data_IF_864655726157
#
_entry.id   IF_864655726157
#
_cell.length_a   1.000
_cell.length_b   1.000
_cell.length_c   1.000
_cell.angle_alpha   90.00
_cell.angle_beta   90.00
_cell.angle_gamma   90.00
#
_symmetry.space_group_name_H-M   'P 1'
#
loop_
_entity.id
_entity.type
_entity.pdbx_description
1 polymer ?
#
# COMPACT_ATOMS: atom_id res chain seq x y z
N UNK A 1 -0.18 19.87 -20.30
CA UNK A 1 0.40 18.26 -20.11
C UNK A 1 1.99 18.32 -20.86
N UNK A 2 2.31 18.96 -21.52
CA UNK A 2 3.59 18.75 -21.97
C UNK A 2 4.48 19.04 -21.36
N UNK A 3 5.78 18.65 -21.40
CA UNK A 3 7.13 19.27 -20.02
C UNK A 3 6.57 18.46 -19.17
N UNK A 4 5.85 17.88 -18.34
CA UNK A 4 6.24 17.77 -16.82
C UNK A 4 6.72 17.01 -16.43
N UNK A 5 7.75 16.73 -16.95
CA UNK A 5 9.15 16.40 -16.43
C UNK A 5 9.74 16.30 -17.44
N UNK A 6 11.37 17.24 -16.42
CA UNK A 6 12.11 17.59 -17.32
C UNK A 6 13.48 16.42 -17.61
N UNK A 7 13.25 15.44 -17.40
CA UNK A 7 14.32 13.93 -17.84
C UNK A 7 13.68 13.50 -19.05
N UNK A 8 12.32 13.63 -19.34
CA UNK A 8 11.67 13.18 -20.30
C UNK A 8 11.86 14.27 -21.60
N UNK A 9 12.26 13.96 -23.09
CA UNK A 9 12.44 14.74 -24.02
C UNK A 9 11.14 14.87 -24.70
N UNK A 10 11.22 15.63 -25.92
CA UNK A 10 9.51 15.61 -26.58
C UNK A 10 9.19 14.55 -27.11
N UNK A 11 10.26 13.57 -27.78
CA UNK A 11 10.28 12.34 -28.86
C UNK A 11 9.42 11.23 -27.37
N UNK A 12 10.21 11.20 -26.23
CA UNK A 12 9.68 10.54 -24.86
C UNK A 12 8.40 10.52 -24.75
N UNK A 13 7.82 11.96 -24.52
CA UNK A 13 6.82 13.02 -24.10
C UNK A 13 5.41 12.04 -25.05
N UNK A 14 5.88 12.69 -26.14
CA UNK A 14 5.26 11.97 -27.42
C UNK A 14 4.86 10.31 -27.12
N UNK A 15 5.68 9.61 -26.81
CA UNK A 15 5.42 8.32 -26.84
C UNK A 15 4.55 7.75 -25.43
N UNK A 16 4.83 8.81 -24.19
CA UNK A 16 4.29 8.65 -22.87
C UNK A 16 2.59 9.09 -23.70
N UNK A 17 2.74 10.01 -24.10
CA UNK A 17 1.59 10.31 -24.15
C UNK A 17 0.28 9.29 -25.23
N UNK A 18 1.59 8.73 -26.63
CA UNK A 18 0.52 7.50 -26.87
C UNK A 18 0.24 6.45 -26.64
N UNK A 19 0.93 6.13 -25.58
CA UNK A 19 0.81 4.82 -24.76
C UNK A 19 -0.45 5.26 -23.58
N UNK A 20 -0.41 6.34 -22.89
CA UNK A 20 -1.02 6.18 -21.48
C UNK A 20 -2.00 7.35 -21.56
N UNK A 21 -2.62 8.08 -22.77
CA UNK A 21 -3.26 9.11 -22.73
C UNK A 21 -4.88 8.73 -22.48
N UNK A 22 -4.93 7.63 -23.70
CA UNK A 22 -6.45 7.06 -23.64
C UNK A 22 -6.56 6.83 -21.85
N UNK A 23 -5.82 6.04 -21.58
CA UNK A 23 -6.07 5.19 -19.64
C UNK A 23 -5.93 6.56 -18.80
N UNK A 24 -5.07 7.68 -19.18
CA UNK A 24 -5.41 9.08 -18.04
C UNK A 24 -6.49 9.29 -17.99
N UNK A 25 -7.53 9.39 -19.67
CA UNK A 25 -8.78 9.85 -19.13
C UNK A 25 -9.66 8.93 -18.95
N UNK A 26 -9.39 7.67 -18.77
CA UNK A 26 -10.34 6.31 -18.36
C UNK A 26 -10.01 6.51 -17.06
N UNK A 27 -8.70 6.84 -16.43
CA UNK A 27 -8.52 6.56 -15.03
C UNK A 27 -9.06 7.69 -13.83
N UNK A 28 -8.84 8.80 -14.66
CA UNK A 28 -9.98 9.95 -14.41
C UNK A 28 -11.54 10.30 -13.47
N UNK A 29 -11.94 9.48 -14.81
CA UNK A 29 -13.36 8.72 -14.35
C UNK A 29 -13.75 8.11 -13.37
N UNK A 30 -12.67 7.17 -12.84
CA UNK A 30 -12.95 5.97 -11.78
C UNK A 30 -11.96 6.58 -10.47
N UNK A 31 -11.29 6.74 -10.77
CA UNK A 31 -10.11 7.42 -9.09
C UNK A 31 -10.15 9.09 -8.70
N UNK A 32 -10.19 9.08 -7.19
CA UNK A 32 -10.44 10.47 -6.76
C UNK A 32 -9.18 10.90 -6.64
N UNK A 33 -7.81 10.81 -7.55
CA UNK A 33 -6.81 11.83 -8.13
C UNK A 33 -7.39 12.45 -8.85
N UNK A 34 -7.20 13.57 -9.02
CA UNK A 34 -6.81 14.46 -10.30
C UNK A 34 -6.35 14.12 -11.91
N UNK A 35 -6.51 14.73 -12.73
CA UNK A 35 -6.13 14.19 -14.27
C UNK A 35 -4.49 14.68 -13.72
N UNK A 36 -4.05 15.60 -13.22
CA UNK A 36 -2.68 15.81 -13.34
C UNK A 36 -2.05 14.87 -12.30
N UNK A 37 -2.13 14.49 -10.97
CA UNK A 37 -1.90 13.32 -10.36
C UNK A 37 -1.43 12.12 -11.10
N UNK A 38 -2.70 11.73 -11.74
CA UNK A 38 -2.68 10.51 -12.76
C UNK A 38 -1.56 10.84 -13.37
N UNK A 39 -1.43 11.48 -14.42
CA UNK A 39 -0.18 12.10 -15.33
C UNK A 39 1.13 11.72 -14.72
N UNK A 40 1.35 12.34 -13.79
CA UNK A 40 2.52 12.45 -12.84
C UNK A 40 3.04 11.47 -12.29
N UNK A 41 1.54 10.56 -11.64
CA UNK A 41 2.17 8.69 -11.28
C UNK A 41 2.69 7.89 -12.48
N UNK A 42 1.57 8.00 -13.92
CA UNK A 42 2.08 7.54 -14.83
C UNK A 42 3.34 7.89 -15.22
N UNK A 43 3.74 8.92 -15.63
CA UNK A 43 5.07 9.26 -16.16
C UNK A 43 5.79 8.55 -15.14
N UNK A 44 6.39 8.55 -13.65
CA UNK A 44 6.88 7.57 -13.26
C UNK A 44 6.94 5.95 -13.47
N UNK A 45 5.76 5.41 -13.24
CA UNK A 45 5.82 4.17 -13.87
C UNK A 45 5.82 3.86 -15.41
N UNK A 46 6.06 5.18 -16.51
CA UNK A 46 6.67 4.76 -17.53
C UNK A 46 8.22 4.82 -17.73
N UNK A 47 8.82 5.17 -16.59
CA UNK A 47 9.72 5.23 -16.61
C UNK A 47 10.69 4.22 -15.94
N UNK A 48 9.91 3.53 -15.09
CA UNK A 48 10.18 2.35 -14.11
C UNK A 48 9.91 1.38 -15.19
N UNK A 49 8.97 1.21 -15.99
CA UNK A 49 8.88 0.26 -17.01
C UNK A 49 9.57 0.40 -18.21
N UNK A 50 10.33 1.12 -18.67
CA UNK A 50 11.07 1.66 -19.92
C UNK A 50 12.91 1.14 -19.06
N UNK A 51 13.06 1.24 -18.02
CA UNK A 51 14.03 0.60 -17.51
C UNK A 51 14.17 -1.06 -17.56
N UNK A 52 13.23 -1.72 -17.57
CA UNK A 52 13.27 -2.99 -17.73
C UNK A 52 13.45 -3.75 -19.57
N UNK A 53 13.27 -2.41 -20.32
CA UNK A 53 13.98 -2.75 -21.39
C UNK A 53 13.17 -1.64 -22.87
N UNK A 54 13.63 -1.25 -23.53
CA UNK A 54 12.50 -0.89 -24.65
C UNK A 54 11.08 -1.21 -25.12
N UNK A 55 10.94 -2.53 -25.04
CA UNK A 55 9.90 -3.24 -25.47
C UNK A 55 9.21 -3.44 -24.48
N UNK A 56 9.15 -3.26 -23.47
CA UNK A 56 8.42 -3.13 -21.93
C UNK A 56 7.75 -2.11 -21.25
N UNK A 57 6.59 -2.55 -21.02
CA UNK A 57 5.27 -2.09 -21.07
C UNK A 57 4.54 -1.44 -19.90
N UNK A 58 5.41 -2.32 -18.79
CA UNK A 58 5.01 -3.12 -17.36
C UNK A 58 6.22 -2.57 -16.31
N UNK A 59 5.43 -2.45 -15.73
CA UNK A 59 6.65 -2.38 -14.14
C UNK A 59 6.69 -3.66 -13.50
N UNK A 60 7.85 -4.59 -13.06
CA UNK A 60 8.03 -5.71 -12.81
C UNK A 60 7.33 -5.47 -10.91
N UNK A 61 7.27 -6.62 -10.27
CA UNK A 61 6.96 -6.67 -8.48
C UNK A 61 8.34 -6.19 -7.84
N UNK A 62 9.48 -6.49 -8.70
CA UNK A 62 11.07 -6.50 -8.08
C UNK A 62 10.71 -4.96 -7.84
N UNK A 63 10.62 -3.89 -8.64
CA UNK A 63 10.90 -2.67 -8.85
C UNK A 63 9.65 -1.80 -7.73
N UNK A 64 8.51 -3.02 -7.28
CA UNK A 64 8.03 -2.33 -6.08
C UNK A 64 8.52 -2.09 -5.11
N UNK A 65 9.18 -3.54 -4.45
CA UNK A 65 10.22 -3.19 -2.93
C UNK A 65 11.13 -2.65 -3.16
N UNK A 66 11.59 -1.99 -4.15
CA UNK A 66 12.65 -0.35 -4.11
C UNK A 66 11.89 0.49 -3.90
N UNK A 67 10.50 0.90 -4.76
CA UNK A 67 9.57 1.84 -4.65
C UNK A 67 9.11 2.08 -2.56
N UNK A 68 8.80 0.81 -2.41
CA UNK A 68 8.43 0.97 -0.65
C UNK A 68 9.62 0.80 0.10
N UNK A 69 10.84 0.67 -0.19
CA UNK A 69 11.81 0.98 0.66
C UNK A 69 12.15 2.63 0.51
N UNK A 70 12.14 3.11 -0.66
CA UNK A 70 12.72 4.81 -1.05
C UNK A 70 11.45 5.33 -0.73
N UNK A 71 10.20 5.64 -0.82
CA UNK A 71 9.23 6.45 -0.59
C UNK A 71 8.29 6.49 0.54
N UNK A 72 8.33 4.79 1.23
CA UNK A 72 7.73 4.71 2.67
C UNK A 72 8.80 3.94 3.64
N UNK A 73 10.22 3.83 3.49
CA UNK A 73 10.71 2.93 4.32
C UNK A 73 10.46 2.57 4.94
N UNK A 74 10.00 1.03 3.66
CA UNK A 74 8.86 -0.07 4.24
C UNK A 74 10.18 -1.25 3.67
N UNK A 75 10.47 -2.04 4.60
CA UNK A 75 11.43 -3.36 3.95
C UNK A 75 10.75 -4.20 4.09
N UNK A 76 9.65 -4.48 4.99
CA UNK A 76 9.02 -6.10 5.51
C UNK A 76 8.07 -6.62 3.48
N UNK A 77 8.92 -7.50 3.57
CA UNK A 77 8.23 -7.98 2.49
C UNK A 77 7.55 -8.85 2.67
N UNK A 78 6.64 -9.25 3.60
CA UNK A 78 4.97 -9.58 3.51
C UNK A 78 4.17 -8.48 3.72
N UNK A 79 4.24 -7.64 4.09
CA UNK A 79 3.58 -6.28 4.18
C UNK A 79 3.60 -5.87 2.66
N UNK A 80 4.62 -5.74 1.81
CA UNK A 80 4.72 -5.51 0.34
C UNK A 80 3.80 -6.32 -0.60
N UNK A 81 4.11 -7.59 -0.35
CA UNK A 81 3.62 -8.84 -1.09
C UNK A 81 1.87 -8.77 -0.89
N UNK A 82 1.34 -8.72 0.53
CA UNK A 82 0.05 -8.66 0.33
C UNK A 82 -0.29 -7.36 0.07
N UNK A 83 0.30 -6.15 -0.10
CA UNK A 83 -0.08 -4.88 -0.47
C UNK A 83 -0.41 -5.32 -1.90
N UNK A 84 0.76 -5.67 -2.61
CA UNK A 84 0.28 -5.96 -4.17
C UNK A 84 -0.86 -7.31 -4.40
N UNK A 85 -1.31 -8.10 -3.74
CA UNK A 85 -1.99 -9.10 -3.74
C UNK A 85 -3.11 -8.37 -3.95
N UNK A 86 -3.40 -7.56 -3.29
CA UNK A 86 -4.82 -6.86 -2.95
C UNK A 86 -4.89 -5.77 -4.29
N UNK A 87 -3.91 -5.44 -5.14
CA UNK A 87 -4.23 -4.21 -5.76
C UNK A 87 -4.01 -5.03 -7.55
N UNK A 88 -3.08 -6.38 -7.86
CA UNK A 88 -2.84 -7.46 -8.88
C UNK A 88 -2.61 -8.46 -8.14
N UNK A 89 -3.50 -9.46 -9.82
CA UNK A 89 -3.33 -10.49 -9.91
C UNK A 89 -2.30 -11.69 -10.32
N UNK A 90 -1.68 -10.33 -10.87
CA UNK A 90 -0.61 -10.74 -11.66
C UNK A 90 0.87 -11.07 -11.14
N UNK A 91 1.57 -12.23 -11.44
CA UNK A 91 2.40 -12.83 -10.49
C UNK A 91 3.94 -11.82 -10.61
N UNK A 92 3.99 -11.43 -11.69
CA UNK A 92 5.41 -10.88 -11.70
C UNK A 92 5.37 -9.40 -12.52
N UNK A 93 4.15 -8.77 -12.71
CA UNK A 93 3.81 -7.22 -13.67
C UNK A 93 3.03 -7.06 -12.53
N UNK A 94 3.24 -5.30 -12.10
CA UNK A 94 2.38 -4.54 -11.60
C UNK A 94 1.69 -3.70 -12.82
N UNK A 95 0.08 -3.81 -13.42
CA UNK A 95 -0.54 -2.83 -14.34
C UNK A 95 -0.43 -1.55 -14.19
N UNK A 96 -0.68 -0.61 -15.31
CA UNK A 96 -0.83 0.92 -14.98
C UNK A 96 -1.98 1.56 -13.89
N UNK A 97 -3.04 0.71 -13.99
CA UNK A 97 -3.88 0.47 -13.79
C UNK A 97 -3.84 0.20 -11.81
N UNK A 98 -3.44 -1.04 -11.66
CA UNK A 98 -2.85 -1.50 -10.05
C UNK A 98 -2.05 -0.54 -9.97
N UNK A 99 -1.13 0.36 -10.42
CA UNK A 99 -0.27 1.20 -10.12
C UNK A 99 -1.23 2.51 -9.63
N UNK A 100 -2.21 2.93 -10.11
CA UNK A 100 -2.89 3.89 -10.35
C UNK A 100 -3.83 3.54 -8.51
N UNK A 101 -4.24 2.18 -8.62
CA UNK A 101 -5.50 2.29 -7.72
C UNK A 101 -4.37 2.00 -6.10
N UNK A 102 -3.29 1.68 -5.58
CA UNK A 102 -3.02 1.74 -4.55
C UNK A 102 -2.57 3.12 -4.30
N UNK A 103 -2.74 4.02 -4.94
CA UNK A 103 -2.52 5.58 -4.63
C UNK A 103 -3.27 6.25 -4.57
N UNK A 104 -4.54 5.37 -4.89
CA UNK A 104 -6.38 5.74 -4.42
C UNK A 104 -6.01 5.29 -3.32
N UNK A 105 -5.68 3.99 -2.96
CA UNK A 105 -5.81 3.53 -1.69
C UNK A 105 -4.83 4.50 -0.28
N UNK A 106 -3.99 4.90 -1.11
CA UNK A 106 -2.63 5.24 0.32
C UNK A 106 -3.49 6.96 0.07
N UNK A 107 -3.92 7.29 -0.50
CA UNK A 107 -4.48 8.85 -0.09
C UNK A 107 -5.74 8.68 0.09
N UNK A 108 -6.90 8.12 -0.17
CA UNK A 108 -7.84 8.00 0.46
C UNK A 108 -8.12 8.29 2.21
N UNK A 109 -9.22 9.19 2.01
CA UNK A 109 -9.14 9.03 3.99
C UNK A 109 -10.68 8.69 4.19
N UNK A 110 -11.41 7.73 3.13
CA UNK A 110 -12.55 6.85 3.63
C UNK A 110 -11.74 5.70 4.92
N UNK A 111 -12.21 6.11 5.95
CA UNK A 111 -11.52 4.88 6.71
C UNK A 111 -12.40 3.42 6.80
N UNK A 112 -13.56 2.90 5.87
CA UNK A 112 -13.98 1.88 4.83
C UNK A 112 -13.09 1.33 4.33
N UNK A 113 -13.00 2.09 3.29
CA UNK A 113 -11.68 1.57 2.19
C UNK A 113 -10.37 1.23 2.96
N UNK A 114 -10.13 1.69 3.52
CA UNK A 114 -8.72 1.53 4.47
C UNK A 114 -9.09 0.28 5.55
N UNK A 115 -9.96 0.37 6.43
CA UNK A 115 -10.08 -0.88 6.84
C UNK A 115 -10.49 -2.18 6.27
N UNK A 116 -11.37 -2.14 5.03
CA UNK A 116 -11.38 -3.19 4.33
C UNK A 116 -9.72 -3.81 3.79
N UNK A 117 -8.62 -2.85 3.12
CA UNK A 117 -7.42 -3.00 2.60
C UNK A 117 -6.47 -4.13 3.63
N UNK A 118 -6.98 -3.44 5.15
CA UNK A 118 -5.94 -3.22 6.33
C UNK A 118 -5.82 -4.45 6.58
N UNK A 119 -7.55 -5.33 6.95
CA UNK A 119 -7.95 -6.37 6.95
C UNK A 119 -7.36 -7.63 5.97
N UNK A 120 -7.68 -7.59 4.84
CA UNK A 120 -7.50 -8.64 3.62
C UNK A 120 -5.94 -8.33 3.60
N UNK A 121 -4.71 -7.44 4.47
CA UNK A 121 -3.49 -7.66 4.46
C UNK A 121 -3.21 -8.49 5.49
N UNK A 122 -3.78 -8.36 6.63
CA UNK A 122 -3.85 -9.02 7.89
C UNK A 122 -4.43 -10.57 7.59
N UNK A 123 -5.56 -10.63 7.01
CA UNK A 123 -5.78 -12.04 6.82
C UNK A 123 -4.57 -12.77 5.68
N UNK A 124 -3.55 -13.16 6.36
CA UNK A 124 -2.51 -13.84 6.05
C UNK A 124 -2.93 -15.33 5.38
N UNK A 125 -3.88 -16.16 6.15
CA UNK A 125 -4.36 -16.93 5.70
C UNK A 125 -5.75 -16.94 4.38
N UNK A 126 -6.16 -15.72 4.21
CA UNK A 126 -7.22 -15.88 2.91
C UNK A 126 -8.46 -16.74 3.80
N UNK A 127 -8.52 -16.87 5.13
CA UNK A 127 -9.65 -17.54 5.86
C UNK A 127 -10.76 -16.75 5.91
N UNK A 128 -10.89 -15.63 6.11
CA UNK A 128 -11.70 -14.29 6.15
C UNK A 128 -11.91 -13.69 8.08
N UNK A 129 -10.93 -14.03 8.44
CA UNK A 129 -10.70 -13.98 10.01
C UNK A 129 -9.53 -14.14 10.22
N UNK A 130 -8.62 -12.75 11.34
CA UNK A 130 -7.49 -13.06 11.57
C UNK A 130 -7.23 -13.67 13.24
N UNK A 131 -6.39 -14.78 12.95
CA UNK A 131 -6.13 -15.98 14.12
C UNK A 131 -5.09 -15.42 15.22
N UNK A 132 -5.16 -16.19 16.02
CA UNK A 132 -3.66 -15.68 17.20
C UNK A 132 -2.37 -15.93 16.74
N UNK A 133 -2.47 -16.72 15.45
CA UNK A 133 -1.15 -16.97 15.22
C UNK A 133 -0.97 -15.96 14.16
N UNK A 134 -1.33 -15.42 13.09
CA UNK A 134 -1.17 -14.49 12.84
C UNK A 134 -1.18 -12.98 13.15
N UNK A 135 -1.84 -12.83 14.24
CA UNK A 135 -1.41 -11.86 15.53
C UNK A 135 -0.10 -12.09 15.99
N UNK A 136 0.04 -12.34 16.12
CA UNK A 136 1.09 -13.44 17.00
C UNK A 136 2.81 -13.36 16.09
N UNK A 137 2.53 -13.46 14.52
CA UNK A 137 3.63 -12.84 13.72
C UNK A 137 3.91 -11.91 13.26
N UNK A 138 2.49 -10.73 13.55
CA UNK A 138 2.57 -9.73 13.52
C UNK A 138 3.41 -8.84 14.63
N UNK A 139 3.58 -9.50 15.57
CA UNK A 139 3.71 -8.53 16.66
C UNK A 139 5.47 -8.97 17.42
N UNK A 140 6.25 -10.45 16.52
CA UNK A 140 7.24 -10.41 16.37
C UNK A 140 8.25 -9.46 15.82
N UNK A 141 7.40 -8.59 14.86
CA UNK A 141 8.32 -7.44 14.39
C UNK A 141 8.59 -6.20 15.52
N UNK A 142 7.69 -5.98 16.29
CA UNK A 142 7.21 -5.01 17.35
C UNK A 142 8.78 -4.86 18.45
N UNK A 143 9.11 -5.92 18.90
CA UNK A 143 9.96 -5.89 19.56
C UNK A 143 11.57 -6.44 19.02
N UNK A 144 12.74 -5.90 19.83
CA UNK A 144 13.91 -6.02 19.33
C UNK A 144 15.05 -6.25 20.58
N UNK A 145 15.77 -6.86 20.42
CA UNK A 145 16.33 -7.57 21.38
C UNK A 145 17.21 -8.43 21.32
N UNK A 146 17.79 -8.99 22.60
CA UNK A 146 19.21 -10.14 22.39
C UNK A 146 18.22 -11.66 22.94
N UNK A 147 18.03 -11.39 24.20
CA UNK A 147 17.13 -12.36 25.20
C UNK A 147 15.83 -12.95 24.19
N UNK A 148 16.15 -13.77 23.54
CA UNK A 148 14.84 -15.05 23.05
C UNK A 148 13.33 -14.94 23.98
N UNK A 149 13.80 -15.54 25.12
CA UNK A 149 12.60 -15.93 26.35
C UNK A 149 11.60 -14.33 26.14
N UNK A 150 12.39 -13.10 27.15
CA UNK A 150 11.59 -12.12 26.99
C UNK A 150 11.49 -11.35 25.64
N UNK A 151 11.94 -11.69 24.91
CA UNK A 151 11.16 -11.70 23.68
C UNK A 151 9.57 -12.47 23.28
N UNK A 152 10.24 -13.18 23.48
CA UNK A 152 8.70 -14.65 23.24
C UNK A 152 8.12 -14.20 24.31
N UNK A 153 8.10 -13.64 25.58
CA UNK A 153 6.69 -13.19 26.75
C UNK A 153 6.20 -12.12 26.23
N UNK A 154 6.93 -11.11 25.62
CA UNK A 154 6.85 -9.37 25.34
C UNK A 154 5.38 -10.09 24.07
N UNK A 155 5.97 -11.07 23.29
CA UNK A 155 5.02 -10.76 22.13
C UNK A 155 4.11 -11.59 22.32
N UNK A 156 3.76 -12.92 23.50
CA UNK A 156 2.72 -13.64 24.34
C UNK A 156 1.64 -12.55 24.59
N UNK A 157 2.24 -11.67 25.54
CA UNK A 157 1.47 -10.95 26.32
C UNK A 157 1.08 -9.82 25.23
N UNK A 158 1.45 -9.19 24.24
CA UNK A 158 1.01 -8.46 23.18
C UNK A 158 -0.05 -8.92 22.18
N UNK A 159 0.12 -10.47 21.87
CA UNK A 159 -0.82 -11.13 21.92
C UNK A 159 -1.88 -11.64 21.81
N UNK A 160 -1.73 -11.45 23.25
CA UNK A 160 -3.26 -11.47 23.72
C UNK A 160 -3.90 -10.26 23.96
N UNK A 161 -3.33 -9.35 24.55
CA UNK A 161 -3.91 -7.63 24.60
C UNK A 161 -3.92 -7.36 23.45
N UNK A 162 -4.30 -7.74 22.26
CA UNK A 162 -4.43 -7.48 20.60
C UNK A 162 -5.58 -8.23 20.50
N UNK A 163 -5.46 -9.63 21.27
CA UNK A 163 -6.70 -10.41 21.09
C UNK A 163 -7.96 -10.14 22.12
N UNK A 164 -7.29 -9.62 23.10
CA UNK A 164 -8.52 -9.28 24.15
C UNK A 164 -9.22 -7.97 23.18
N UNK A 165 -8.49 -7.04 22.89
CA UNK A 165 -8.95 -5.86 22.05
C UNK A 165 -9.98 -5.81 21.04
N UNK A 166 -9.46 -6.72 20.35
CA UNK A 166 -10.23 -6.87 18.97
C UNK A 166 -11.21 -7.88 18.88
N UNK A 167 -10.82 -9.34 19.39
CA UNK A 167 -11.73 -10.32 19.51
C UNK A 167 -13.20 -10.11 20.69
N UNK A 168 -14.15 -8.89 20.27
CA UNK A 168 -15.27 -8.74 20.56
C UNK A 168 -16.08 -9.84 21.31
N UNK A 169 -16.40 -10.76 20.95
CA UNK A 169 -17.23 -12.18 21.01
C UNK A 169 -16.29 -13.18 21.75
N UNK A 170 -15.01 -13.34 21.74
CA UNK A 170 -14.41 -14.04 22.26
C UNK A 170 -14.55 -15.63 21.76
N UNK A 171 -14.49 -15.69 20.57
CA UNK A 171 -14.32 -16.83 19.78
C UNK A 171 -12.98 -17.50 19.18
N UNK A 172 -12.00 -16.20 19.82
CA UNK A 172 -10.79 -16.89 19.09
C UNK A 172 -9.50 -16.37 18.12
N UNK A 173 -10.50 -15.43 16.92
CA UNK A 173 -10.21 -14.90 16.27
C UNK A 173 -11.01 -13.59 16.30
N UNK A 174 -10.38 -12.75 15.18
CA UNK A 174 -10.67 -11.55 14.73
C UNK A 174 -11.57 -11.60 13.55
N UNK A 175 -12.71 -11.28 13.48
CA UNK A 175 -13.56 -10.80 12.66
C UNK A 175 -13.29 -9.79 11.45
N UNK A 176 -13.77 -9.34 10.71
CA UNK A 176 -14.14 -8.10 9.99
C UNK A 176 -14.90 -7.35 10.81
N UNK A 177 -16.23 -7.60 11.24
CA UNK A 177 -17.23 -7.18 12.29
C UNK A 177 -16.50 -6.77 13.35
N UNK A 178 -15.69 -7.67 14.30
CA UNK A 178 -14.96 -7.37 15.11
C UNK A 178 -13.89 -5.76 15.05
N UNK A 179 -13.02 -6.58 13.82
CA UNK A 179 -11.69 -5.00 13.66
C UNK A 179 -12.29 -3.83 13.43
N UNK A 180 -13.40 -3.68 12.74
CA UNK A 180 -14.55 -2.29 12.09
C UNK A 180 -14.99 -1.78 13.03
N UNK A 181 -15.85 -2.75 14.21
CA UNK A 181 -16.42 -1.97 15.43
C UNK A 181 -15.47 -0.86 16.07
N UNK A 182 -13.84 -2.00 16.69
CA UNK A 182 -13.19 -1.14 17.21
C UNK A 182 -12.26 0.10 16.42
N UNK A 183 -12.55 -0.18 15.05
CA UNK A 183 -11.38 0.78 14.56
C UNK A 183 -12.63 2.45 14.19
N UNK A 184 -13.62 1.95 14.22
CA UNK A 184 -14.75 3.12 13.83
C UNK A 184 -14.87 3.68 15.07
N UNK A 185 -14.37 3.26 16.35
CA UNK A 185 -14.38 4.09 17.37
C UNK A 185 -13.03 4.98 17.58
N UNK A 186 -12.19 3.82 17.08
CA UNK A 186 -10.86 4.60 17.26
C UNK A 186 -9.66 4.24 16.14
N UNK A 187 -10.08 5.56 15.11
CA UNK A 187 -9.36 4.99 13.75
C UNK A 187 -7.78 4.89 13.24
N UNK A 188 -7.10 5.38 14.89
CA UNK A 188 -5.48 5.57 14.65
C UNK A 188 -5.46 3.77 14.90
N UNK A 189 -6.51 2.94 15.33
CA UNK A 189 -6.22 1.15 14.96
C UNK A 189 -6.36 0.56 14.09
N UNK A 190 -6.50 1.24 12.84
CA UNK A 190 -6.42 0.96 11.44
C UNK A 190 -5.22 0.12 10.69
N UNK A 191 -4.27 0.46 11.53
CA UNK A 191 -2.98 -0.53 11.06
C UNK A 191 -2.51 -0.96 12.36
N UNK A 192 -2.83 -1.80 13.47
CA UNK A 192 -2.48 -2.35 14.54
C UNK A 192 -1.68 -3.64 14.50
N UNK A 193 -1.39 -4.27 13.64
CA UNK A 193 -0.72 -5.18 12.96
C UNK A 193 0.49 -4.61 12.60
N UNK A 194 0.90 -3.48 12.31
CA UNK A 194 1.46 -2.76 11.45
C UNK A 194 1.45 -1.62 10.50
N UNK A 195 2.50 -1.22 9.55
CA UNK A 195 2.77 -0.47 8.56
C UNK A 195 1.57 -0.57 7.56
N UNK A 196 0.82 -0.45 6.73
CA UNK A 196 0.10 0.12 5.86
C UNK A 196 -0.08 0.82 5.01
N UNK A 197 -0.47 2.54 5.38
CA UNK A 197 -0.74 3.38 4.71
C UNK A 197 0.59 4.40 4.92
N UNK A 198 1.02 5.32 3.70
CA UNK A 198 1.76 6.40 3.93
C UNK A 198 1.24 7.17 5.30
N UNK A 199 2.61 7.82 5.91
CA UNK A 199 2.52 8.56 6.97
C UNK A 199 2.55 10.05 5.98
N UNK A 200 1.81 10.92 6.79
CA UNK A 200 1.96 12.61 6.87
C UNK A 200 3.20 12.41 6.13
N UNK A 201 4.42 12.31 6.42
CA UNK A 201 5.93 12.92 6.32
C UNK A 201 6.42 11.62 5.05
N UNK A 202 5.80 10.56 4.92
CA UNK A 202 5.80 10.18 3.26
C UNK A 202 4.67 10.64 2.45
N UNK A 203 3.62 11.08 2.82
CA UNK A 203 2.85 11.81 1.28
C UNK A 203 3.62 13.05 1.17
N UNK A 204 3.86 13.34 1.72
CA UNK A 204 4.61 15.43 1.32
C UNK A 204 6.38 14.56 0.81
N UNK A 205 6.83 13.59 0.99
CA UNK A 205 7.90 13.28 0.32
C UNK A 205 7.17 12.89 -1.32
N UNK A 206 6.32 11.87 -1.27
CA UNK A 206 5.54 11.52 -2.55
C UNK A 206 5.32 12.53 -3.52
N UNK A 207 4.59 13.93 -2.80
CA UNK A 207 3.82 14.83 -3.66
C UNK A 207 5.07 15.43 -3.65
N UNK A 208 6.19 15.39 -3.40
CA UNK A 208 7.66 16.16 -3.63
C UNK A 208 8.27 15.56 -4.93
N UNK A 209 8.39 14.24 -4.39
CA UNK A 209 9.04 13.39 -5.48
C UNK A 209 8.35 13.63 -6.81
N UNK A 210 6.66 13.24 -6.92
CA UNK A 210 6.01 12.96 -7.95
C UNK A 210 5.97 14.12 -8.70
N UNK A 211 5.77 14.84 -7.80
CA UNK A 211 4.88 16.18 -8.58
C UNK A 211 3.25 16.02 -8.36
N UNK A 212 2.79 15.76 -7.07
CA UNK A 212 1.55 15.14 -7.16
C UNK A 212 0.76 16.74 -6.00
N UNK A 213 -0.22 16.99 -6.77
CA UNK A 213 -0.98 18.18 -6.10
C UNK A 213 -1.82 17.26 -5.12
N UNK A 214 -1.24 16.26 -4.21
CA UNK A 214 -2.41 15.93 -3.20
C UNK A 214 -2.87 17.39 -2.09
N UNK A 215 -4.18 17.31 -2.18
CA UNK A 215 -4.75 18.24 -1.22
C UNK A 215 -4.17 17.63 0.36
N UNK A 216 -3.11 18.16 0.92
CA UNK A 216 -2.75 17.80 2.23
C UNK A 216 -3.86 18.28 3.07
N UNK A 217 -4.96 17.31 3.08
CA UNK A 217 -5.92 18.13 4.59
C UNK A 217 -6.38 16.89 5.30
#
# INVERSE_FOLDING_TARGET
>A
MENLDATIDSMENSRFAALYGSLIKELTLTSELSQTDITCLLVVYYKFSKANGPQCKQMTKKQFYQIFLVLFNVASVQVIERTLLAITKDTKYVSPRAWIHLFDLYTTNDIQVRMRFAFEVYDTKGTGVIDREQVGTACEKFFYGEDEDELNELKADMTEFLMKKFDLDKDGVISYEDYSTVVEQQPILVEFLGWLFPSKEDKDLMAHCINLQLKMN
#
